data_IF_158699186995
#
_entry.id   IF_158699186995
#
_cell.length_a   1.000
_cell.length_b   1.000
_cell.length_c   1.000
_cell.angle_alpha   90.00
_cell.angle_beta   90.00
_cell.angle_gamma   90.00
#
_symmetry.space_group_name_H-M   'P 1'
#
loop_
_entity.id
_entity.type
_entity.pdbx_description
1 polymer ?
#
# COMPACT_ATOMS: atom_id res chain seq x y z
N UNK A 1 -2.77 5.29 -13.40
CA UNK A 1 -2.94 3.67 -13.17
C UNK A 1 -1.95 3.57 -12.30
N UNK A 2 -1.57 2.20 -11.21
CA UNK A 2 -0.46 1.59 -10.27
C UNK A 2 -1.43 0.21 -9.93
N UNK A 3 -0.01 -0.34 -9.28
CA UNK A 3 -0.41 -1.54 -8.93
C UNK A 3 1.14 -2.49 -8.34
N UNK A 4 1.33 -3.54 -8.36
CA UNK A 4 2.25 -3.66 -7.42
C UNK A 4 1.94 -5.54 -7.30
N UNK A 5 2.78 -6.22 -7.37
CA UNK A 5 3.08 -7.80 -6.97
C UNK A 5 2.67 -8.26 -5.66
N UNK A 6 2.47 -8.91 -5.01
CA UNK A 6 2.27 -10.20 -3.70
C UNK A 6 2.99 -11.07 -3.84
N UNK A 7 4.01 -11.46 -4.97
CA UNK A 7 4.42 -12.30 -4.85
C UNK A 7 6.02 -12.43 -5.87
N UNK A 8 7.10 -12.98 -4.96
CA UNK A 8 8.52 -12.45 -6.00
C UNK A 8 8.49 -13.90 -6.97
N UNK A 9 7.51 -14.63 -7.06
CA UNK A 9 7.83 -15.60 -8.39
C UNK A 9 7.38 -14.83 -9.87
N UNK A 10 6.56 -13.84 -9.70
CA UNK A 10 5.92 -13.21 -10.76
C UNK A 10 7.25 -12.53 -11.93
N UNK A 11 7.27 -12.96 -13.13
CA UNK A 11 8.18 -12.49 -13.77
C UNK A 11 7.75 -11.45 -14.50
N UNK A 12 6.45 -10.46 -14.34
CA UNK A 12 6.21 -9.15 -14.78
C UNK A 12 7.00 -8.00 -15.06
N UNK A 13 6.37 -7.14 -15.38
CA UNK A 13 6.98 -5.68 -15.56
C UNK A 13 8.07 -5.09 -14.03
N UNK A 14 7.47 -5.32 -13.25
CA UNK A 14 8.28 -5.03 -12.00
C UNK A 14 9.45 -5.99 -11.31
N UNK A 15 9.88 -7.03 -12.36
CA UNK A 15 11.03 -7.33 -11.79
C UNK A 15 12.32 -6.99 -11.14
N UNK A 16 12.22 -7.42 -9.96
CA UNK A 16 13.23 -7.08 -8.90
C UNK A 16 12.74 -6.56 -8.01
N UNK A 17 12.94 -7.48 -6.81
CA UNK A 17 12.78 -7.38 -5.44
C UNK A 17 11.80 -8.41 -4.77
N UNK A 18 11.91 -9.13 -3.38
CA UNK A 18 11.09 -9.50 -2.77
C UNK A 18 9.23 -9.30 -2.66
N UNK A 19 9.17 -8.88 -3.57
CA UNK A 19 7.64 -8.60 -3.14
C UNK A 19 6.33 -10.04 -2.40
N UNK A 20 6.08 -9.59 -1.18
CA UNK A 20 5.02 -10.24 -0.76
C UNK A 20 3.66 -9.52 -0.33
N UNK A 21 2.73 -10.30 0.18
CA UNK A 21 1.35 -9.55 0.83
C UNK A 21 1.49 -8.16 1.80
N UNK A 22 2.08 -8.51 2.35
CA UNK A 22 2.23 -7.14 2.92
C UNK A 22 2.60 -6.11 2.73
N UNK A 23 3.85 -6.14 1.93
CA UNK A 23 4.24 -5.49 0.98
C UNK A 23 3.69 -4.65 0.18
N UNK A 24 3.07 -5.29 -0.61
CA UNK A 24 1.63 -5.00 -1.45
C UNK A 24 0.79 -4.29 -0.72
N UNK A 25 0.45 -4.41 -0.13
CA UNK A 25 -0.80 -3.91 1.07
C UNK A 25 -0.41 -2.39 1.52
N UNK A 26 0.90 -2.38 2.28
CA UNK A 26 1.52 -1.10 2.62
C UNK A 26 1.41 -0.40 1.59
N UNK A 27 2.33 -0.73 0.19
CA UNK A 27 2.25 0.30 -1.07
C UNK A 27 0.92 0.80 -1.30
N UNK A 28 0.37 -0.25 -1.40
CA UNK A 28 -1.40 -0.10 -1.68
C UNK A 28 -1.96 1.23 -0.89
N UNK A 29 -1.80 0.87 0.39
CA UNK A 29 -2.60 2.15 1.39
C UNK A 29 -1.56 3.18 1.54
N UNK A 30 -0.54 3.58 0.95
CA UNK A 30 0.25 4.60 0.95
C UNK A 30 0.41 5.43 -0.08
N UNK A 31 -0.01 4.62 -1.61
CA UNK A 31 -0.25 5.42 -2.12
C UNK A 31 -2.01 5.63 -2.81
N UNK A 32 -2.96 5.33 -1.84
CA UNK A 32 -3.85 5.71 -1.77
C UNK A 32 -4.44 6.48 -1.07
N UNK A 33 -3.46 6.71 0.27
CA UNK A 33 -3.53 7.97 0.93
C UNK A 33 -2.93 9.27 0.65
N UNK A 34 -2.04 9.32 -0.33
CA UNK A 34 -1.52 9.63 -0.72
C UNK A 34 -2.10 10.40 -2.17
N UNK A 35 -2.98 9.71 -2.86
CA UNK A 35 -4.10 10.10 -3.76
C UNK A 35 -4.86 11.05 -3.20
N UNK A 36 -5.36 10.38 -2.22
CA UNK A 36 -6.22 11.05 -1.69
C UNK A 36 -5.95 12.51 -0.83
N UNK A 37 -5.20 12.74 -0.47
CA UNK A 37 -4.03 14.05 0.16
C UNK A 37 -4.00 15.06 -0.80
N UNK A 38 -3.72 14.73 -2.40
CA UNK A 38 -3.34 15.51 -3.43
C UNK A 38 -4.90 15.92 -4.07
N UNK A 39 -6.01 15.45 -3.50
CA UNK A 39 -7.67 15.89 -4.20
C UNK A 39 -7.42 15.17 -5.69
N UNK A 40 -7.09 14.06 -5.80
CA UNK A 40 -6.83 13.19 -6.69
C UNK A 40 -8.03 12.45 -6.98
N UNK A 41 -8.97 13.26 -8.47
CA UNK A 41 -10.23 13.16 -8.69
C UNK A 41 -10.15 11.45 -9.25
N UNK A 42 -9.60 10.71 -9.73
CA UNK A 42 -9.42 9.33 -10.19
C UNK A 42 -8.15 8.71 -10.03
N UNK A 43 -8.64 7.72 -9.37
CA UNK A 43 -7.14 6.38 -9.39
C UNK A 43 -7.38 4.53 -9.82
N UNK A 44 -6.81 4.65 -10.60
CA UNK A 44 -7.11 3.25 -11.14
C UNK A 44 -6.05 1.82 -10.61
N UNK A 45 -6.33 1.31 -9.85
CA UNK A 45 -5.50 -0.25 -9.36
C UNK A 45 -5.30 -1.17 -10.32
N UNK A 46 -4.05 -1.45 -10.90
CA UNK A 46 -3.91 -2.77 -11.29
C UNK A 46 -3.72 -4.01 -10.23
N UNK A 47 -4.54 -4.87 -10.11
CA UNK A 47 -5.52 -5.03 -10.56
C UNK A 47 -6.59 -5.50 -9.96
N UNK A 48 -8.02 -6.06 -9.84
CA UNK A 48 -9.10 -6.89 -8.71
C UNK A 48 -8.14 -7.99 -8.47
N UNK A 49 -7.82 -8.74 -9.48
CA UNK A 49 -7.56 -10.62 -9.70
C UNK A 49 -6.19 -10.58 -10.13
N UNK A 50 -5.44 -11.48 -9.27
CA UNK A 50 -4.27 -12.33 -10.28
C UNK A 50 -4.41 -12.78 -11.64
N UNK A 51 -3.71 -12.52 -12.81
CA UNK A 51 -4.04 -12.96 -14.08
C UNK A 51 -2.77 -13.56 -14.45
N UNK A 52 -2.64 -14.06 -15.64
CA UNK A 52 -1.68 -14.79 -16.48
C UNK A 52 -1.26 -13.74 -17.46
N UNK A 53 -0.37 -13.49 -17.32
CA UNK A 53 0.69 -12.34 -18.37
C UNK A 53 1.11 -13.16 -19.39
N UNK A 54 0.65 -13.29 -20.17
CA UNK A 54 0.55 -13.81 -21.54
C UNK A 54 1.56 -12.77 -22.77
N UNK A 55 2.02 -12.26 -21.95
CA UNK A 55 3.10 -11.25 -22.92
C UNK A 55 4.06 -11.50 -23.57
N UNK A 56 4.39 -12.52 -23.23
CA UNK A 56 5.69 -13.44 -23.98
C UNK A 56 5.08 -14.79 -24.73
N UNK A 57 4.06 -15.08 -24.37
CA UNK A 57 3.82 -16.58 -24.61
C UNK A 57 2.89 -16.38 -25.96
N UNK A 58 3.06 -18.13 -26.83
CA UNK A 58 2.78 -18.45 -27.77
C UNK A 58 1.37 -19.26 -27.13
N UNK A 59 0.27 -19.12 -27.65
CA UNK A 59 -0.70 -19.66 -26.79
C UNK A 59 -0.23 -21.39 -27.47
N UNK A 60 -0.67 -22.36 -26.62
CA UNK A 60 -0.41 -23.92 -26.60
C UNK A 60 1.11 -24.48 -26.45
N UNK A 61 1.60 -23.20 -25.73
CA UNK A 61 3.27 -23.42 -25.04
C UNK A 61 2.97 -23.03 -23.54
N UNK A 62 2.92 -24.32 -22.86
CA UNK A 62 3.04 -24.27 -21.27
C UNK A 62 4.16 -23.58 -20.76
N UNK A 63 5.44 -23.59 -20.95
CA UNK A 63 6.45 -22.50 -20.62
C UNK A 63 6.38 -21.18 -20.57
N UNK A 64 5.49 -20.71 -21.51
CA UNK A 64 4.93 -19.32 -21.45
C UNK A 64 4.05 -18.85 -21.00
N UNK A 65 3.10 -19.28 -19.83
CA UNK A 65 1.85 -19.43 -19.30
C UNK A 65 2.58 -19.75 -17.74
N UNK A 66 3.83 -19.83 -17.66
CA UNK A 66 4.34 -19.35 -16.18
C UNK A 66 4.29 -17.87 -15.57
N UNK A 67 4.15 -17.28 -16.69
CA UNK A 67 4.39 -15.71 -16.15
C UNK A 67 3.25 -15.37 -15.59
N UNK A 68 2.81 -15.46 -13.76
CA UNK A 68 1.76 -15.28 -13.23
C UNK A 68 1.76 -13.42 -12.60
N UNK A 69 1.15 -12.71 -13.04
CA UNK A 69 0.80 -11.59 -12.49
C UNK A 69 0.03 -11.31 -11.11
N UNK A 70 0.72 -11.79 -10.19
CA UNK A 70 0.06 -11.57 -8.85
C UNK A 70 -0.09 -9.90 -8.48
N UNK A 71 -0.31 -9.24 -9.64
CA UNK A 71 -1.00 -8.04 -8.68
C UNK A 71 -2.77 -7.53 -8.21
N UNK A 72 -3.40 -8.83 -8.60
CA UNK A 72 -4.47 -8.58 -7.64
C UNK A 72 -4.68 -8.25 -6.52
N UNK A 73 -5.96 -7.46 -6.17
CA UNK A 73 -6.02 -7.67 -4.70
C UNK A 73 -6.99 -8.91 -3.87
N UNK A 74 -6.98 -9.93 -5.44
CA UNK A 74 -8.05 -11.09 -5.15
C UNK A 74 -6.87 -11.79 -5.49
N UNK A 75 -6.25 -12.73 -4.92
CA UNK A 75 -5.73 -13.98 -5.38
C UNK A 75 -6.68 -15.14 -6.29
N UNK A 76 -6.04 -14.97 -7.60
CA UNK A 76 -6.91 -16.38 -8.10
C UNK A 76 -5.89 -17.60 -8.75
N UNK A 77 -6.55 -19.10 -8.50
CA UNK A 77 -5.68 -19.77 -8.71
C UNK A 77 -6.40 -20.68 -10.35
N UNK A 78 -4.90 -21.05 -11.16
CA UNK A 78 -5.09 -21.37 -12.18
C UNK A 78 -4.32 -22.62 -12.41
N UNK A 79 -5.57 -23.54 -13.41
CA UNK A 79 -4.84 -25.18 -13.88
C UNK A 79 -3.62 -25.06 -14.82
N UNK A 80 -3.05 -26.19 -15.54
CA UNK A 80 -1.90 -25.74 -16.29
C UNK A 80 -1.97 -25.39 -17.68
N UNK A 81 -3.61 -25.18 -18.18
CA UNK A 81 -3.77 -24.87 -18.99
C UNK A 81 -3.96 -23.68 -19.12
N UNK A 82 -4.01 -22.94 -17.88
CA UNK A 82 -4.07 -21.25 -17.71
C UNK A 82 -5.21 -20.69 -17.59
N UNK A 83 -6.72 -21.41 -17.46
CA UNK A 83 -7.96 -21.29 -16.92
C UNK A 83 -8.11 -21.28 -15.60
N UNK A 84 -8.58 -19.94 -15.30
CA UNK A 84 -9.06 -19.70 -13.27
C UNK A 84 -10.11 -21.26 -13.37
N UNK A 85 -8.94 -21.19 -11.92
CA UNK A 85 -9.77 -22.73 -11.14
C UNK A 85 -11.36 -22.51 -10.50
N UNK A 86 -11.84 -21.14 -10.56
CA UNK A 86 -12.81 -20.91 -9.72
C UNK A 86 -12.48 -20.24 -8.38
N UNK A 87 -11.67 -20.89 -7.89
CA UNK A 87 -10.89 -20.18 -6.57
C UNK A 87 -10.47 -18.83 -6.03
N UNK A 88 -11.39 -17.80 -5.36
CA UNK A 88 -10.90 -16.26 -5.23
C UNK A 88 -10.73 -16.18 -3.60
N UNK A 89 -9.50 -16.09 -3.72
CA UNK A 89 -8.94 -15.58 -1.69
C UNK A 89 -8.57 -14.18 -1.88
N UNK A 90 -9.36 -13.09 -1.02
CA UNK A 90 -9.15 -11.57 -0.82
C UNK A 90 -7.73 -11.75 -0.23
N UNK A 91 -6.60 -11.28 -0.41
CA UNK A 91 -5.44 -11.13 -0.16
C UNK A 91 -5.55 -9.67 1.12
N UNK A 92 -4.17 -9.53 1.55
CA UNK A 92 -3.92 -8.64 2.63
C UNK A 92 -4.12 -7.46 2.38
N UNK A 93 -3.64 -6.84 0.72
CA UNK A 93 -4.44 -5.50 0.25
C UNK A 93 -5.85 -5.53 0.03
N UNK A 94 -6.94 -6.84 -0.26
CA UNK A 94 -7.71 -6.14 -0.22
C UNK A 94 -8.30 -6.10 0.87
N UNK A 95 -7.98 -6.42 2.06
CA UNK A 95 -8.28 -6.56 3.15
C UNK A 95 -8.19 -4.52 3.95
N UNK A 96 -7.04 -4.46 3.48
CA UNK A 96 -6.58 -3.02 3.57
C UNK A 96 -7.28 -1.78 2.68
N UNK A 97 -7.71 -2.35 1.64
CA UNK A 97 -8.51 -1.77 1.21
C UNK A 97 -9.68 -1.09 1.35
N UNK A 98 -10.69 -2.61 2.01
CA UNK A 98 -11.59 -2.45 2.40
C UNK A 98 -12.17 -1.40 3.66
N UNK A 99 -10.87 -1.65 4.22
CA UNK A 99 -10.93 -0.51 5.94
C UNK A 99 -10.44 0.56 5.09
N UNK A 100 -9.54 0.94 4.69
CA UNK A 100 -9.47 2.41 3.57
C UNK A 100 -10.87 2.82 3.25
N UNK A 101 -11.83 2.06 2.64
CA UNK A 101 -12.43 2.86 2.17
C UNK A 101 -13.51 2.73 2.86
N UNK A 102 -13.58 2.23 4.30
CA UNK A 102 -14.78 2.24 5.05
C UNK A 102 -14.37 3.82 5.77
N UNK A 103 -13.05 3.82 6.00
CA UNK A 103 -12.74 5.11 6.80
C UNK A 103 -12.70 6.52 6.18
N UNK A 104 -12.40 6.57 4.50
CA UNK A 104 -12.03 7.69 3.39
C UNK A 104 -13.69 7.10 2.89
N UNK A 105 -14.69 7.45 2.84
CA UNK A 105 -16.19 6.66 2.39
C UNK A 105 -16.50 8.33 1.27
N UNK A 106 -15.70 8.64 1.01
CA UNK A 106 -15.46 9.89 -0.82
C UNK A 106 -16.36 11.74 0.48
N UNK A 107 -16.38 11.72 1.79
CA UNK A 107 -16.34 12.46 2.46
C UNK A 107 -15.54 13.66 3.05
N UNK A 108 -14.22 12.54 3.21
CA UNK A 108 -13.20 12.84 3.45
C UNK A 108 -12.66 13.75 2.85
N UNK A 109 -12.08 14.91 3.17
CA UNK A 109 -11.36 15.77 2.62
C UNK A 109 -10.00 16.48 3.21
N UNK A 110 -8.96 16.56 2.11
CA UNK A 110 -7.42 16.95 2.74
C UNK A 110 -7.87 17.89 3.77
N UNK A 111 -6.57 18.46 4.59
CA UNK A 111 -6.52 18.80 5.97
C UNK A 111 -5.50 19.15 6.61
N UNK A 112 -4.89 20.38 6.74
CA UNK A 112 -3.89 20.56 6.99
C UNK A 112 -3.98 20.46 8.56
N UNK A 113 -3.93 19.37 9.27
CA UNK A 113 -4.15 19.67 10.60
C UNK A 113 -3.08 20.42 11.63
N UNK A 114 -3.57 20.86 12.75
CA UNK A 114 -2.99 21.76 13.64
C UNK A 114 -1.87 20.88 14.40
N UNK A 115 -1.26 19.55 13.38
CA UNK A 115 -0.70 18.56 14.24
C UNK A 115 1.26 18.69 14.04
N UNK A 116 1.77 18.41 15.03
CA UNK A 116 3.53 18.62 14.71
C UNK A 116 3.46 17.49 15.86
N UNK A 117 4.65 16.69 14.75
CA UNK A 117 5.52 15.56 15.50
C UNK A 117 6.76 16.40 16.41
N UNK A 118 6.48 15.75 17.75
CA UNK A 118 7.41 15.97 18.44
C UNK A 118 9.09 15.29 18.43
N UNK A 119 9.83 15.42 18.46
CA UNK A 119 10.95 15.02 18.08
C UNK A 119 11.45 15.46 20.20
N UNK A 120 11.46 13.97 20.59
CA UNK A 120 12.37 13.60 21.88
C UNK A 120 13.24 14.02 22.28
N UNK A 121 13.59 15.22 23.02
CA UNK A 121 14.65 15.78 23.17
C UNK A 121 15.67 14.97 23.76
N UNK A 122 15.18 13.65 24.27
CA UNK A 122 15.99 13.11 25.68
C UNK A 122 16.55 11.47 24.39
N UNK A 123 15.87 11.79 23.16
CA UNK A 123 16.48 10.49 22.35
C UNK A 123 17.81 11.42 22.33
N UNK A 124 18.75 9.82 22.58
CA UNK A 124 19.85 10.09 22.78
C UNK A 124 20.55 10.03 21.35
N UNK A 125 21.50 10.91 21.30
CA UNK A 125 22.42 11.24 19.83
C UNK A 125 23.08 10.29 19.14
N UNK A 126 22.86 9.37 19.68
CA UNK A 126 23.15 7.88 18.47
C UNK A 126 22.33 7.32 17.67
N UNK A 127 20.96 7.87 17.78
CA UNK A 127 20.54 7.53 16.68
C UNK A 127 19.58 8.59 15.59
N UNK A 128 21.00 8.66 14.67
CA UNK A 128 21.57 9.41 13.83
C UNK A 128 20.46 9.27 12.79
N UNK A 129 19.32 8.54 12.60
CA UNK A 129 18.39 8.40 12.63
C UNK A 129 16.65 9.15 12.99
N UNK A 130 16.81 9.56 14.25
CA UNK A 130 15.87 10.19 14.78
C UNK A 130 15.74 11.63 14.11
N UNK A 131 16.58 12.59 13.38
CA UNK A 131 16.82 13.52 13.25
C UNK A 131 16.19 13.85 11.42
N UNK A 132 16.06 12.39 10.42
CA UNK A 132 15.68 12.62 9.66
C UNK A 132 14.01 12.36 9.50
N UNK A 133 13.51 12.79 9.12
CA UNK A 133 11.62 12.67 8.81
C UNK A 133 11.54 11.72 8.18
N UNK A 134 11.79 10.90 8.01
CA UNK A 134 10.99 9.66 7.19
C UNK A 134 9.34 9.23 7.39
N UNK A 135 8.56 10.34 8.68
CA UNK A 135 7.72 10.45 9.18
C UNK A 135 6.45 10.89 7.95
N UNK A 136 5.78 10.28 7.46
CA UNK A 136 5.07 10.68 6.43
C UNK A 136 3.94 11.62 7.02
N UNK A 137 3.14 12.50 7.04
CA UNK A 137 1.86 12.84 8.28
C UNK A 137 0.65 13.14 6.84
N UNK A 138 -0.44 13.05 7.17
CA UNK A 138 -1.10 13.05 5.65
C UNK A 138 -3.07 13.45 7.18
N UNK A 139 -2.85 14.75 6.68
CA UNK A 139 -4.62 15.08 7.64
C UNK A 139 -5.92 14.96 6.58
N UNK A 140 -7.08 14.54 7.50
CA UNK A 140 -8.22 14.61 6.67
C UNK A 140 -9.14 15.06 7.90
N UNK A 141 -10.32 16.22 7.15
CA UNK A 141 -11.50 15.83 7.74
C UNK A 141 -12.23 15.10 7.40
N UNK A 142 -13.17 14.29 8.22
CA UNK A 142 -14.49 13.62 7.98
C UNK A 142 -15.97 14.27 8.66
N UNK A 143 -16.95 14.94 8.44
CA UNK A 143 -17.95 15.93 8.51
C UNK A 143 -17.15 16.44 10.35
N UNK A 144 -17.61 16.23 11.16
CA UNK A 144 -16.79 17.41 13.07
C UNK A 144 -15.73 16.25 13.44
N UNK A 145 -14.82 15.21 12.33
CA UNK A 145 -14.25 14.74 12.93
C UNK A 145 -12.47 14.58 12.19
N UNK A 146 -11.55 14.58 12.80
CA UNK A 146 -10.19 14.55 11.90
C UNK A 146 -9.57 13.20 11.88
N UNK A 147 -8.95 12.64 11.00
CA UNK A 147 -8.55 11.60 10.32
C UNK A 147 -6.70 11.87 10.54
N UNK A 148 -5.76 11.65 11.30
CA UNK A 148 -3.86 11.44 10.97
C UNK A 148 -3.77 10.10 10.21
N UNK A 149 -3.53 10.11 9.37
CA UNK A 149 -2.79 8.79 8.70
C UNK A 149 -1.15 9.22 8.46
N UNK A 150 -0.82 8.42 8.76
CA UNK A 150 0.96 8.38 9.30
C UNK A 150 1.75 7.16 9.24
N UNK A 151 3.21 7.31 8.36
CA UNK A 151 3.78 6.06 8.86
C UNK A 151 5.16 6.98 7.99
N UNK A 152 6.47 5.94 8.74
CA UNK A 152 7.30 6.03 7.92
C UNK A 152 7.87 5.75 7.03
N UNK A 153 8.22 6.41 5.94
CA UNK A 153 8.90 6.41 4.93
C UNK A 153 9.75 5.30 4.71
N UNK A 154 10.12 4.38 5.57
CA UNK A 154 10.94 3.29 5.11
C UNK A 154 10.67 2.78 4.27
N UNK A 155 12.33 1.54 4.11
CA UNK A 155 11.54 -0.06 2.82
C UNK A 155 10.66 -0.49 3.43
N UNK A 156 9.98 -1.08 2.11
CA UNK A 156 8.65 -1.53 2.36
C UNK A 156 8.76 -2.84 2.76
N UNK A 157 10.01 -3.23 2.56
CA UNK A 157 10.15 -5.08 2.69
C UNK A 157 10.61 -4.42 4.60
N UNK A 158 10.40 -3.85 5.25
CA UNK A 158 10.54 -4.31 6.48
C UNK A 158 9.11 -4.60 7.17
N UNK A 159 9.32 -5.85 7.95
CA UNK A 159 8.44 -6.37 8.21
C UNK A 159 7.50 -5.56 9.37
N UNK A 160 8.45 -5.49 10.42
CA UNK A 160 8.40 -4.69 11.58
C UNK A 160 9.49 -3.69 11.61
N UNK A 161 8.42 -2.54 12.65
CA UNK A 161 8.93 -1.07 13.14
C UNK A 161 8.50 -1.24 14.66
N UNK A 162 9.75 -0.85 15.59
CA UNK A 162 9.64 -0.72 17.02
C UNK A 162 9.90 0.83 17.27
N UNK A 163 9.48 1.52 17.60
CA UNK A 163 9.57 3.18 18.02
C UNK A 163 8.20 4.22 18.27
N UNK A 164 8.27 4.67 18.95
CA UNK A 164 7.24 6.04 19.27
C UNK A 164 7.23 7.15 18.73
N UNK A 165 5.98 6.98 18.39
CA UNK A 165 6.22 8.77 17.49
C UNK A 165 5.33 9.68 18.39
N UNK A 166 5.34 10.67 18.57
CA UNK A 166 4.66 11.54 19.80
C UNK A 166 4.37 12.43 18.37
N UNK A 167 2.80 13.04 18.71
CA UNK A 167 2.16 14.53 18.73
C UNK A 167 2.16 15.45 19.32
N UNK A 168 2.22 16.71 18.64
CA UNK A 168 1.45 17.61 19.64
C UNK A 168 0.46 18.85 19.14
N UNK A 169 -0.70 18.38 19.71
CA UNK A 169 -1.90 19.26 18.58
C UNK A 169 -1.64 20.88 19.05
N UNK A 170 -1.25 21.55 17.92
CA UNK A 170 -1.10 23.35 18.24
C UNK A 170 -2.42 23.38 18.70
N UNK A 171 -2.70 24.61 19.36
CA UNK A 171 -3.70 25.35 19.62
C UNK A 171 -5.09 24.92 20.41
N UNK A 172 -4.74 24.28 21.37
CA UNK A 172 -5.83 24.17 22.34
C UNK A 172 -5.35 24.77 24.08
N UNK A 173 -5.06 26.01 23.98
CA UNK A 173 -4.68 26.04 25.35
C UNK A 173 -5.99 26.09 26.59
#
# INVERSE_FOLDING_TARGET
ESGTQSDSRGAGALRGGAWTPLKQAKYLLRHRLIDLSTDMVFTSHFSAMDMIEALNGKVGDKASYLDFGYFGVIQADFNEEGLATGEYTPKLSYRALQHLCTLFDGKSKPEQLPIRRVVNPSARVFDKDASDSRLVMLGFRRGNGTALAYWEAADLMRETYDGTVSFQLAGEK
#
